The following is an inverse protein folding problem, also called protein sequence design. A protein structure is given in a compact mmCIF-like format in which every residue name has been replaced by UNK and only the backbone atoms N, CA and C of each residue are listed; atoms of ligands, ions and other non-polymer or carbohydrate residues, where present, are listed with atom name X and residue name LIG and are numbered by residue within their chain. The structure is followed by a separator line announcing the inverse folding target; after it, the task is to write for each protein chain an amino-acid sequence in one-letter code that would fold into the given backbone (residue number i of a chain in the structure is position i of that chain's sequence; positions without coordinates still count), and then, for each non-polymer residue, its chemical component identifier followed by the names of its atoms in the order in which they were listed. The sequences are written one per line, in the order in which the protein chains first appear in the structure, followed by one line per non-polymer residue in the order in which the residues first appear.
data_IF_095819120387
#
_entry.id   IF_095819120387
#
_cell.length_a   1.000
_cell.length_b   1.000
_cell.length_c   1.000
_cell.angle_alpha   90.00
_cell.angle_beta   90.00
_cell.angle_gamma   90.00
#
_symmetry.space_group_name_H-M   'P 1'
#
loop_
_entity.id
_entity.type
_entity.pdbx_description
1 polymer ?
#
# COMPACT_ATOMS: atom_id res chain seq x y z
N UNK A 1 24.88 39.83 45.24
CA UNK A 1 25.45 39.69 43.85
C UNK A 1 24.46 38.48 42.93
N UNK A 2 23.13 38.52 42.87
CA UNK A 2 22.57 37.43 42.11
C UNK A 2 23.11 37.59 40.70
N UNK A 3 23.53 35.69 40.16
CA UNK A 3 23.88 36.73 39.02
C UNK A 3 22.81 35.78 38.25
N UNK A 4 21.73 37.19 37.23
CA UNK A 4 20.71 36.87 36.49
C UNK A 4 20.97 35.86 35.30
N UNK A 5 20.98 34.30 35.24
CA UNK A 5 20.95 33.76 34.53
C UNK A 5 20.04 33.96 33.14
N UNK A 6 20.75 34.00 32.05
CA UNK A 6 20.53 34.77 30.59
C UNK A 6 19.01 34.30 30.43
N UNK A 7 17.88 35.14 29.73
CA UNK A 7 16.69 34.43 29.51
C UNK A 7 16.92 33.56 28.42
N UNK A 8 17.99 34.06 27.23
CA UNK A 8 18.69 33.07 26.53
C UNK A 8 19.21 31.72 26.49
N UNK A 9 19.68 31.41 27.98
CA UNK A 9 19.87 29.70 28.19
C UNK A 9 18.74 29.21 28.98
N UNK A 10 17.45 29.85 29.38
CA UNK A 10 16.31 29.32 29.89
C UNK A 10 15.30 28.37 28.58
N UNK A 11 15.35 29.16 27.72
CA UNK A 11 15.07 28.84 26.06
C UNK A 11 15.18 27.72 25.53
N UNK A 12 16.81 27.85 25.45
CA UNK A 12 17.46 26.41 25.52
C UNK A 12 17.18 25.12 25.82
N UNK A 13 17.45 24.99 27.39
CA UNK A 13 16.75 24.13 28.05
C UNK A 13 15.14 23.76 27.92
N UNK A 14 14.06 24.95 27.80
CA UNK A 14 12.91 24.20 27.52
C UNK A 14 12.77 23.76 26.09
N UNK A 15 13.88 24.02 24.93
CA UNK A 15 13.62 23.56 23.93
C UNK A 15 14.01 21.90 23.80
N UNK A 16 14.92 21.76 24.83
CA UNK A 16 15.92 20.12 24.77
C UNK A 16 14.51 19.34 25.75
N UNK A 17 14.15 20.32 26.33
CA UNK A 17 12.93 19.04 27.12
C UNK A 17 11.50 18.88 26.77
N UNK A 18 11.35 19.41 25.68
CA UNK A 18 9.36 19.37 24.92
C UNK A 18 9.72 18.50 23.66
N UNK A 19 11.43 17.70 23.29
CA UNK A 19 11.22 17.12 21.77
C UNK A 19 11.59 15.82 21.97
N UNK A 20 11.46 15.34 23.28
CA UNK A 20 11.50 13.73 24.16
C UNK A 20 10.72 13.60 24.86
N UNK A 21 9.81 14.07 25.48
CA UNK A 21 8.32 13.43 26.42
C UNK A 21 7.54 12.57 25.21
N UNK A 22 7.41 12.47 24.04
CA UNK A 22 6.96 11.40 23.75
C UNK A 22 6.91 10.17 24.33
N UNK A 23 5.93 9.77 25.42
CA UNK A 23 5.83 8.57 25.86
C UNK A 23 5.64 7.44 24.93
N UNK A 24 6.85 6.31 25.18
CA UNK A 24 6.52 5.38 25.32
C UNK A 24 6.93 4.80 23.27
N UNK A 25 8.13 4.77 22.65
CA UNK A 25 8.41 3.65 22.59
C UNK A 25 7.82 2.56 21.62
N UNK A 26 6.06 2.77 20.74
CA UNK A 26 6.21 2.02 20.42
C UNK A 26 5.83 3.21 18.77
N UNK A 27 7.07 2.67 18.23
CA UNK A 27 7.19 3.07 16.80
C UNK A 27 5.82 2.45 15.77
N UNK A 28 5.57 3.20 14.98
CA UNK A 28 4.04 2.75 14.53
C UNK A 28 4.62 2.12 13.20
N UNK A 29 4.19 0.25 13.38
CA UNK A 29 4.84 -0.42 12.50
C UNK A 29 4.79 0.51 10.96
N UNK A 30 5.83 0.46 10.25
CA UNK A 30 5.74 0.63 8.90
C UNK A 30 5.18 -0.17 8.13
N UNK A 31 4.62 0.17 6.95
CA UNK A 31 3.67 0.10 5.63
C UNK A 31 4.26 -1.87 5.68
N UNK A 32 5.59 -1.60 5.18
CA UNK A 32 6.16 -2.81 5.31
C UNK A 32 6.05 -3.75 6.19
N UNK A 33 6.50 -4.06 7.79
CA UNK A 33 5.94 -4.31 8.48
C UNK A 33 4.40 -4.68 8.88
N UNK A 34 3.63 -3.78 8.93
CA UNK A 34 2.22 -4.29 8.44
C UNK A 34 1.84 -5.22 7.44
N UNK A 35 2.68 -5.39 6.36
CA UNK A 35 2.43 -6.30 5.44
C UNK A 35 2.39 -7.52 5.41
N UNK A 36 4.18 -7.44 5.91
CA UNK A 36 5.09 -8.82 6.40
C UNK A 36 4.22 -9.81 7.45
N UNK A 37 3.57 -8.60 8.80
CA UNK A 37 2.69 -9.21 9.77
C UNK A 37 1.12 -9.73 9.35
N UNK A 38 1.06 -9.14 7.89
CA UNK A 38 -0.47 -9.50 7.36
C UNK A 38 0.32 -10.84 6.63
N UNK A 39 0.61 -11.33 6.07
CA UNK A 39 1.27 -12.67 5.50
C UNK A 39 1.64 -13.55 6.43
N UNK A 40 2.11 -13.30 7.41
CA UNK A 40 2.72 -14.30 8.71
C UNK A 40 0.91 -15.31 9.34
N UNK A 41 -0.19 -13.81 8.96
CA UNK A 41 -1.48 -14.00 9.49
C UNK A 41 -2.17 -14.89 8.28
N UNK A 42 -1.97 -14.52 6.95
CA UNK A 42 -2.74 -15.18 6.15
C UNK A 42 -1.97 -16.74 5.88
N UNK A 43 -1.04 -16.78 6.10
CA UNK A 43 -0.12 -18.26 5.75
C UNK A 43 -0.74 -18.94 6.89
N UNK A 44 -1.01 -18.80 7.75
CA UNK A 44 -1.52 -19.31 8.73
C UNK A 44 -3.26 -20.07 9.27
N UNK A 45 -3.85 -18.83 8.19
CA UNK A 45 -5.03 -19.32 7.89
C UNK A 45 -4.88 -20.16 6.52
N UNK A 46 -3.97 -20.21 6.03
CA UNK A 46 -4.38 -21.47 4.91
C UNK A 46 -3.89 -22.32 5.23
N UNK A 47 -2.82 -22.65 5.94
CA UNK A 47 -2.28 -24.08 6.88
C UNK A 47 -4.12 -24.59 7.20
N UNK A 48 -4.76 -23.93 8.25
CA UNK A 48 -5.73 -24.43 8.79
C UNK A 48 -6.92 -24.58 8.02
N UNK A 49 -6.77 -23.95 6.66
CA UNK A 49 -7.89 -23.97 5.70
C UNK A 49 -7.58 -25.34 4.99
N UNK A 50 -6.29 -25.68 5.12
CA UNK A 50 -5.87 -27.14 4.04
C UNK A 50 -5.36 -28.65 5.39
N UNK A 51 -5.71 -28.20 6.59
CA UNK A 51 -5.89 -29.02 7.48
C UNK A 51 -7.23 -29.13 7.93
N UNK A 52 -8.21 -28.50 7.51
CA UNK A 52 -9.98 -28.55 7.73
C UNK A 52 -10.37 -29.81 6.29
N UNK A 53 -11.34 -30.96 6.55
CA UNK A 53 -12.03 -31.46 5.52
C UNK A 53 -12.88 -30.65 4.74
N UNK A 54 -13.05 -30.98 3.51
CA UNK A 54 -13.61 -29.93 2.26
C UNK A 54 -15.24 -29.52 2.51
N UNK A 55 -15.92 -30.49 3.87
CA UNK A 55 -16.98 -30.19 4.22
C UNK A 55 -17.40 -29.73 5.23
N UNK A 56 -16.66 -29.03 5.96
CA UNK A 56 -16.14 -28.63 7.36
C UNK A 56 -16.73 -27.17 7.46
N UNK A 57 -17.43 -26.96 8.37
CA UNK A 57 -18.25 -25.72 8.45
C UNK A 57 -17.39 -24.37 8.29
N UNK A 58 -16.39 -23.89 9.41
CA UNK A 58 -15.48 -23.24 9.65
C UNK A 58 -14.81 -22.63 8.15
N UNK A 59 -14.90 -23.45 7.34
CA UNK A 59 -14.05 -23.52 5.74
C UNK A 59 -14.24 -22.57 5.06
N UNK A 60 -15.25 -22.08 5.19
CA UNK A 60 -16.15 -21.03 4.65
C UNK A 60 -15.85 -19.35 5.48
N UNK A 61 -15.97 -19.77 6.49
CA UNK A 61 -15.69 -18.55 7.37
C UNK A 61 -14.02 -18.32 7.06
N UNK A 62 -12.77 -19.05 7.29
CA UNK A 62 -11.47 -18.83 6.98
C UNK A 62 -11.44 -18.38 5.53
N UNK A 63 -12.06 -19.28 4.45
CA UNK A 63 -11.95 -18.89 3.25
C UNK A 63 -12.40 -17.32 2.77
N UNK A 64 -13.56 -16.99 3.67
CA UNK A 64 -13.55 -15.52 3.58
C UNK A 64 -12.38 -14.62 4.31
N UNK A 65 -11.84 -15.20 5.19
CA UNK A 65 -10.77 -14.54 6.11
C UNK A 65 -9.32 -14.38 5.41
N UNK A 66 -9.17 -15.41 4.61
CA UNK A 66 -7.83 -15.26 4.07
C UNK A 66 -8.08 -14.30 2.63
N UNK A 67 -9.14 -14.27 2.00
CA UNK A 67 -9.71 -13.29 0.82
C UNK A 67 -9.77 -11.55 0.87
N UNK A 68 -10.14 -11.61 2.94
CA UNK A 68 -10.07 -10.49 3.35
C UNK A 68 -8.53 -10.11 3.22
N UNK A 69 -7.52 -10.47 4.18
CA UNK A 69 -5.89 -10.71 4.43
C UNK A 69 -6.01 -10.42 3.11
N UNK A 70 -6.18 -11.19 1.93
CA UNK A 70 -5.64 -11.14 0.49
C UNK A 70 -5.66 -9.66 0.22
N UNK A 71 -6.72 -9.28 0.40
CA UNK A 71 -7.02 -8.10 -0.13
C UNK A 71 -6.17 -6.24 0.35
N UNK A 72 -6.05 -7.00 2.13
CA UNK A 72 -5.20 -5.71 2.99
C UNK A 72 -3.70 -6.10 2.18
N UNK A 73 -3.60 -6.91 1.87
CA UNK A 73 -1.92 -7.54 1.67
C UNK A 73 -1.64 -6.61 0.21
N UNK A 74 -2.59 -6.74 -0.69
CA UNK A 74 -2.29 -6.14 -1.95
C UNK A 74 -2.31 -4.42 -1.45
N UNK A 75 -3.44 -4.49 -1.17
CA UNK A 75 -3.50 -2.84 -0.74
C UNK A 75 -2.54 -2.26 -0.03
N UNK A 76 -1.47 -3.06 0.48
CA UNK A 76 -0.33 -2.01 1.12
C UNK A 76 0.69 -2.67 0.39
N UNK A 77 1.17 -3.74 -0.64
CA UNK A 77 1.94 -3.90 -1.23
C UNK A 77 1.90 -2.90 -2.17
N UNK A 78 3.17 -2.32 -2.75
CA UNK A 78 4.02 -1.51 -3.44
C UNK A 78 2.48 -1.02 -4.88
N UNK A 79 1.71 -0.09 -5.13
CA UNK A 79 1.12 0.27 -5.89
C UNK A 79 2.63 0.20 -7.17
N UNK A 80 2.09 -0.90 -8.14
CA UNK A 80 3.50 -0.85 -9.35
C UNK A 80 4.00 0.78 -9.43
N UNK A 81 4.95 1.07 -9.22
CA UNK A 81 5.78 2.24 -9.52
C UNK A 81 5.17 2.72 -10.99
N UNK A 82 4.42 3.70 -10.64
CA UNK A 82 3.90 4.18 -12.12
C UNK A 82 4.85 3.89 -13.46
N UNK A 83 4.43 3.31 -14.17
CA UNK A 83 5.41 2.92 -15.23
C UNK A 83 5.33 3.81 -15.96
N UNK A 84 6.57 4.72 -15.90
CA UNK A 84 6.88 5.80 -16.68
C UNK A 84 5.49 7.26 -17.17
N UNK A 85 6.01 8.09 -18.16
CA UNK A 85 4.75 9.44 -18.49
C UNK A 85 3.73 8.91 -19.36
N UNK A 86 3.73 7.35 -19.94
CA UNK A 86 2.49 6.91 -20.36
C UNK A 86 1.48 6.30 -20.16
N UNK A 87 1.74 6.24 -18.70
CA UNK A 87 0.39 5.37 -17.76
C UNK A 87 -0.05 6.76 -17.15
N UNK A 88 0.89 7.72 -17.00
CA UNK A 88 0.19 9.20 -16.20
C UNK A 88 -0.83 9.63 -17.47
N UNK A 89 -0.62 9.56 -18.99
CA UNK A 89 -1.13 9.90 -20.07
C UNK A 89 -2.63 9.08 -20.64
N UNK A 90 -2.22 8.02 -20.02
CA UNK A 90 -3.33 7.07 -20.19
C UNK A 90 -4.56 7.08 -18.92
N UNK A 91 -4.22 7.53 -17.93
CA UNK A 91 -5.22 7.70 -16.59
C UNK A 91 -5.80 8.71 -16.69
N UNK A 92 -5.15 9.85 -17.37
CA UNK A 92 -5.66 11.21 -17.46
C UNK A 92 -6.34 11.19 -19.16
N UNK A 93 -6.34 10.55 -19.63
CA UNK A 93 -7.39 10.31 -21.28
C UNK A 93 -8.07 9.46 -20.34
N UNK A 94 -7.95 8.76 -19.78
CA UNK A 94 -9.32 7.61 -18.83
C UNK A 94 -10.15 8.93 -18.13
N UNK A 95 -9.76 9.60 -17.52
CA UNK A 95 -10.26 10.67 -16.25
C UNK A 95 -11.44 11.57 -17.49
N UNK A 96 -10.60 11.68 -18.74
CA UNK A 96 -11.60 13.31 -19.63
C UNK A 96 -12.60 12.85 -20.55
N UNK A 97 -12.10 11.51 -20.99
CA UNK A 97 -12.97 10.44 -22.14
C UNK A 97 -13.89 9.30 -21.39
N UNK A 98 -15.18 9.71 -22.46
CA UNK A 98 -16.34 8.39 -22.21
C UNK A 98 -15.63 7.39 -22.47
N UNK A 99 -16.16 6.26 -21.58
CA UNK A 99 -15.58 5.29 -21.37
C UNK A 99 -15.02 3.88 -22.59
N UNK A 100 -16.69 4.14 -23.58
CA UNK A 100 -16.51 3.69 -24.52
C UNK A 100 -15.64 4.26 -26.11
N UNK A 101 -15.36 5.58 -26.34
CA UNK A 101 -14.02 6.42 -26.99
C UNK A 101 -13.09 5.46 -26.27
N UNK A 102 -12.54 5.41 -25.11
CA UNK A 102 -11.41 5.70 -24.61
C UNK A 102 -11.00 3.82 -24.83
N UNK A 103 -12.02 3.01 -25.03
CA UNK A 103 -11.79 1.08 -24.94
C UNK A 103 -11.69 1.42 -26.60
N UNK A 104 -12.36 2.20 -27.36
CA UNK A 104 -12.15 2.30 -28.54
C UNK A 104 -10.50 2.84 -29.46
N UNK A 105 -10.29 3.61 -28.21
CA UNK A 105 -8.91 4.08 -28.94
C UNK A 105 -7.74 2.92 -28.15
N UNK A 106 -7.86 2.51 -27.41
CA UNK A 106 -6.96 1.18 -26.69
C UNK A 106 -6.97 0.25 -27.47
N UNK A 107 -7.94 -0.04 -28.68
CA UNK A 107 -8.52 -1.47 -29.22
C UNK A 107 -7.42 -1.03 -30.57
N UNK A 108 -7.71 0.37 -31.03
CA UNK A 108 -7.06 0.54 -32.16
C UNK A 108 -5.65 0.39 -32.10
N UNK A 109 -5.33 1.16 -30.83
CA UNK A 109 -3.56 1.08 -30.84
C UNK A 109 -3.13 -0.30 -30.63
N UNK A 110 -4.12 -1.38 -30.00
CA UNK A 110 -3.44 -2.60 -30.45
C UNK A 110 -3.42 -3.01 -31.35
N UNK A 111 -4.32 -2.70 -32.25
CA UNK A 111 -3.72 -3.50 -33.54
C UNK A 111 -2.85 -2.60 -34.71
N UNK A 112 -2.60 -1.59 -34.29
CA UNK A 112 -1.65 -0.89 -34.86
C UNK A 112 -0.54 -1.69 -34.46
N UNK A 113 -0.40 -1.66 -32.97
CA UNK A 113 1.30 -2.48 -32.32
C UNK A 113 1.38 -3.92 -33.45
N UNK A 114 0.21 -4.71 -33.51
CA UNK A 114 0.34 -6.02 -33.68
C UNK A 114 0.93 -5.99 -35.55
N UNK A 115 0.48 -4.94 -36.48
CA UNK A 115 0.41 -5.07 -37.77
C UNK A 115 2.37 -4.40 -38.11
N UNK A 116 2.97 -3.63 -36.98
CA UNK A 116 4.22 -3.18 -36.86
C UNK A 116 4.90 -4.21 -36.31
N UNK A 117 4.61 -5.16 -35.36
CA UNK A 117 5.48 -6.58 -35.56
C UNK A 117 5.36 -7.35 -36.28
N UNK A 118 4.36 -7.19 -37.17
CA UNK A 118 4.15 -8.53 -38.18
C UNK A 118 4.45 -7.72 -39.30
N UNK A 119 5.05 -6.03 -39.24
CA UNK A 119 5.92 -6.17 -40.64
C UNK A 119 7.38 -6.04 -40.09
N UNK A 120 8.23 -6.21 -39.12
CA UNK A 120 8.87 -6.25 -38.78
C UNK A 120 9.57 -7.62 -39.11
#
# INVERSE_FOLDING_TARGET
MYKVASRKAQSAVSRMTMRNTSVDGISEPTDKERRENLVSIYKVVVEKLTALPKKHPKRAELAKEAQHLQGQIKSLGDKKKFRGIENYFIDEVKRVMPPLQFKMLMNLARENMRKAEAAE
#
